data_IF_307068485214
#
_entry.id   IF_307068485214
#
_cell.length_a   1.000
_cell.length_b   1.000
_cell.length_c   1.000
_cell.angle_alpha   90.00
_cell.angle_beta   90.00
_cell.angle_gamma   90.00
#
_symmetry.space_group_name_H-M   'P 1'
#
loop_
_entity.id
_entity.type
_entity.pdbx_description
1 polymer ?
#
# COMPACT_ATOMS: atom_id res chain seq x y z
N UNK A 1 6.32 -37.17 -71.62
CA UNK A 1 5.57 -35.41 -71.72
C UNK A 1 4.43 -35.80 -70.35
N UNK A 2 5.02 -35.43 -69.29
CA UNK A 2 4.28 -35.19 -67.99
C UNK A 2 3.89 -33.65 -67.60
N UNK A 3 2.59 -33.05 -67.62
CA UNK A 3 2.34 -31.97 -67.19
C UNK A 3 2.50 -31.87 -65.78
N UNK A 4 2.73 -30.90 -65.34
CA UNK A 4 2.79 -29.82 -64.02
C UNK A 4 2.10 -29.53 -63.02
N UNK A 5 2.06 -29.98 -62.15
CA UNK A 5 0.79 -29.62 -61.25
C UNK A 5 1.78 -28.06 -60.23
N UNK A 6 0.86 -27.26 -60.18
CA UNK A 6 1.21 -26.05 -59.76
C UNK A 6 0.34 -25.90 -58.12
N UNK A 7 0.95 -25.98 -57.09
CA UNK A 7 1.00 -26.00 -55.63
C UNK A 7 0.15 -25.01 -55.59
N UNK A 8 -0.53 -24.29 -55.33
CA UNK A 8 -1.42 -23.23 -54.72
C UNK A 8 -0.64 -22.98 -53.04
N UNK A 9 0.08 -22.27 -52.78
CA UNK A 9 0.39 -22.00 -51.06
C UNK A 9 -0.64 -21.31 -50.44
N UNK A 10 -1.23 -22.07 -49.15
CA UNK A 10 -2.19 -21.54 -48.45
C UNK A 10 -1.21 -20.47 -47.47
N UNK A 11 -0.97 -19.17 -47.79
CA UNK A 11 -0.43 -18.49 -46.63
C UNK A 11 -1.68 -17.91 -45.05
N UNK A 12 -1.01 -18.97 -44.34
CA UNK A 12 -2.28 -18.49 -43.00
C UNK A 12 -1.84 -17.66 -42.70
N UNK A 13 -2.64 -16.36 -42.28
CA UNK A 13 -2.40 -15.32 -41.89
C UNK A 13 -3.22 -15.78 -40.53
N UNK A 14 -2.13 -16.21 -39.43
CA UNK A 14 -2.13 -16.36 -37.74
C UNK A 14 -2.48 -14.85 -37.34
N UNK A 15 -3.79 -14.57 -37.03
CA UNK A 15 -4.55 -13.39 -36.37
C UNK A 15 -4.10 -14.00 -35.17
N UNK A 16 -3.15 -13.00 -34.36
CA UNK A 16 -2.63 -12.86 -32.94
C UNK A 16 -4.00 -12.44 -32.45
N UNK A 17 -5.14 -12.68 -32.04
CA UNK A 17 -5.95 -12.17 -31.18
C UNK A 17 -4.51 -11.84 -29.70
N UNK A 18 -4.60 -10.58 -29.65
CA UNK A 18 -4.54 -10.01 -28.21
C UNK A 18 -5.73 -10.22 -27.21
N UNK A 19 -5.54 -10.97 -27.06
CA UNK A 19 -6.52 -11.08 -25.55
C UNK A 19 -6.53 -9.67 -24.39
N UNK A 20 -6.54 -8.51 -25.28
CA UNK A 20 -6.62 -7.84 -24.42
C UNK A 20 -7.81 -8.07 -23.04
N UNK A 21 -6.72 -8.88 -21.98
CA UNK A 21 -7.71 -9.14 -20.07
C UNK A 21 -8.09 -7.58 -20.34
N UNK A 22 -9.62 -7.33 -20.15
CA UNK A 22 -10.69 -6.05 -19.95
C UNK A 22 -9.85 -6.29 -18.58
N UNK A 23 -9.49 -5.39 -18.20
CA UNK A 23 -9.60 -5.33 -16.77
C UNK A 23 -10.83 -4.54 -16.00
N UNK A 24 -11.79 -5.26 -16.05
CA UNK A 24 -13.03 -5.20 -14.75
C UNK A 24 -12.14 -4.52 -13.58
N UNK A 25 -12.74 -2.98 -13.36
CA UNK A 25 -11.17 -2.46 -12.67
C UNK A 25 -12.09 -3.15 -11.24
N UNK A 26 -11.63 -3.68 -10.79
CA UNK A 26 -11.82 -3.76 -9.10
C UNK A 26 -12.29 -3.06 -8.24
N UNK A 27 -13.86 -3.12 -7.76
CA UNK A 27 -14.27 -1.95 -7.59
C UNK A 27 -13.33 -1.98 -6.08
N UNK A 28 -13.26 -0.57 -5.30
CA UNK A 28 -13.22 -0.23 -4.28
C UNK A 28 -14.02 -0.06 -3.21
N UNK A 29 -13.73 -0.89 -1.99
CA UNK A 29 -14.92 -0.79 -0.97
C UNK A 29 -14.34 0.59 -0.24
N UNK A 30 -15.60 1.29 0.27
CA UNK A 30 -15.04 2.15 1.56
C UNK A 30 -15.77 1.92 2.71
N UNK A 31 -14.85 2.44 3.65
CA UNK A 31 -15.53 2.26 5.15
C UNK A 31 -15.08 3.69 5.75
N UNK A 32 -15.32 4.05 6.91
CA UNK A 32 -15.60 4.78 8.23
C UNK A 32 -14.68 3.72 9.21
N UNK A 33 -13.37 4.61 9.57
CA UNK A 33 -12.48 3.58 10.09
C UNK A 33 -13.30 3.94 11.82
N UNK A 34 -13.12 2.29 11.83
CA UNK A 34 -13.54 2.74 13.99
C UNK A 34 -13.14 3.25 14.84
N UNK A 35 -11.52 3.63 14.45
CA UNK A 35 -11.11 4.78 15.88
C UNK A 35 -11.81 5.98 15.50
N UNK A 36 -12.34 6.62 14.72
CA UNK A 36 -13.29 7.79 14.55
C UNK A 36 -14.55 7.08 15.56
N UNK A 37 -14.82 6.18 15.78
CA UNK A 37 -16.05 6.29 17.17
C UNK A 37 -14.92 6.17 18.41
N UNK A 38 -14.08 6.21 18.57
CA UNK A 38 -13.40 6.58 20.44
C UNK A 38 -12.17 7.79 19.84
N UNK A 39 -12.79 8.56 19.24
CA UNK A 39 -12.05 9.93 19.33
C UNK A 39 -10.46 9.84 18.90
N UNK A 40 -10.73 9.35 17.16
CA UNK A 40 -9.49 8.92 16.36
C UNK A 40 -8.14 8.55 17.34
N UNK A 41 -8.65 7.38 18.55
CA UNK A 41 -7.88 6.85 19.20
C UNK A 41 -7.92 5.32 18.31
N UNK A 42 -6.73 4.44 17.44
CA UNK A 42 -6.49 3.20 16.65
C UNK A 42 -5.93 2.11 17.50
N UNK A 43 -5.51 2.45 19.23
CA UNK A 43 -4.64 1.56 19.31
C UNK A 43 -5.35 0.32 19.66
N UNK A 44 -6.53 0.46 19.41
CA UNK A 44 -7.49 -1.38 19.71
C UNK A 44 -7.72 -1.64 18.25
N UNK A 45 -7.58 -1.01 17.35
CA UNK A 45 -8.33 -1.61 16.14
C UNK A 45 -7.32 -1.90 15.59
N UNK A 46 -7.63 -3.15 14.75
CA UNK A 46 -6.60 -4.27 13.90
C UNK A 46 -5.95 -5.32 14.86
N UNK A 47 -5.07 -5.65 14.01
CA UNK A 47 -3.58 -6.71 14.74
C UNK A 47 -3.01 -5.79 15.94
N UNK A 48 -2.87 -6.93 17.33
CA UNK A 48 -1.90 -6.45 18.05
C UNK A 48 -1.04 -7.17 18.29
N UNK A 49 0.09 -6.36 19.36
CA UNK A 49 1.97 -6.66 19.20
C UNK A 49 1.50 -8.37 19.59
N UNK A 50 2.68 -9.29 18.90
CA UNK A 50 2.66 -10.03 19.38
C UNK A 50 1.43 -10.76 18.43
N UNK A 51 0.51 -10.94 17.45
CA UNK A 51 -0.02 -11.06 16.31
C UNK A 51 0.69 -11.39 15.41
N UNK A 52 0.34 -13.05 14.87
CA UNK A 52 0.53 -13.49 13.51
C UNK A 52 -0.10 -12.53 12.82
N UNK A 53 0.47 -11.58 11.90
CA UNK A 53 0.15 -11.14 10.25
C UNK A 53 -0.67 -12.04 9.48
N UNK A 54 -1.91 -11.80 9.45
CA UNK A 54 -2.85 -12.62 8.23
C UNK A 54 -2.24 -12.07 6.96
N UNK A 55 -2.82 -12.92 6.70
CA UNK A 55 -2.17 -13.57 4.89
C UNK A 55 -3.18 -12.36 3.98
N UNK A 56 -2.77 -11.48 3.62
CA UNK A 56 -2.79 -10.26 3.03
C UNK A 56 -2.42 -10.36 1.49
N UNK A 57 -3.30 -10.16 0.68
CA UNK A 57 -3.18 -9.89 -0.72
C UNK A 57 -2.57 -8.09 -1.16
N UNK A 58 -1.38 -7.85 -1.02
CA UNK A 58 -1.24 -6.45 -1.66
C UNK A 58 -1.33 -5.95 -3.51
N UNK A 59 -1.20 -5.54 -3.68
CA UNK A 59 -0.70 -5.16 -5.43
C UNK A 59 0.40 -4.10 -5.59
N UNK A 60 1.02 -4.55 -6.44
CA UNK A 60 2.19 -3.41 -7.21
C UNK A 60 1.53 -2.82 -8.23
N UNK A 61 2.15 -1.36 -8.58
CA UNK A 61 1.95 -0.79 -9.42
C UNK A 61 1.81 -1.13 -11.15
N UNK A 62 2.09 -1.80 -11.32
CA UNK A 62 1.65 -2.93 -12.11
C UNK A 62 0.69 -4.01 -12.37
N UNK A 63 -0.11 -3.39 -11.31
CA UNK A 63 -1.56 -4.76 -11.11
C UNK A 63 -1.23 -6.09 -10.74
N UNK A 64 0.21 -6.44 -10.47
CA UNK A 64 0.22 -7.84 -9.79
C UNK A 64 0.23 -7.85 -8.55
N UNK A 65 -0.49 -9.03 -8.17
CA UNK A 65 -0.22 -9.38 -6.54
C UNK A 65 0.86 -9.34 -5.90
N UNK A 66 1.17 -8.86 -5.09
CA UNK A 66 2.09 -9.52 -3.90
C UNK A 66 1.71 -9.84 -2.55
N UNK A 67 2.29 -10.83 -2.14
CA UNK A 67 1.91 -11.69 -1.17
C UNK A 67 3.01 -11.73 -0.17
N UNK A 68 3.60 -10.44 0.78
CA UNK A 68 3.82 -11.07 2.38
C UNK A 68 4.41 -11.77 2.67
N UNK A 69 5.08 -12.66 2.02
CA UNK A 69 5.21 -14.08 2.48
C UNK A 69 6.21 -14.46 3.63
N UNK A 70 6.25 -14.69 4.53
CA UNK A 70 6.83 -15.11 5.99
C UNK A 70 7.55 -16.18 6.13
N UNK A 71 6.84 -17.29 5.35
CA UNK A 71 7.38 -18.88 5.10
C UNK A 71 8.83 -19.14 4.64
N UNK A 72 9.43 -18.26 3.75
CA UNK A 72 10.58 -18.47 3.42
C UNK A 72 11.59 -17.05 3.34
N UNK A 73 11.22 -16.03 4.00
CA UNK A 73 11.62 -14.80 4.05
C UNK A 73 12.65 -14.72 5.16
N UNK A 74 13.53 -14.02 5.37
CA UNK A 74 14.98 -14.32 6.56
C UNK A 74 15.03 -12.67 7.08
N UNK A 75 14.31 -11.82 6.33
CA UNK A 75 14.25 -10.30 6.97
C UNK A 75 12.77 -9.71 7.55
N UNK A 76 12.89 -9.22 8.74
CA UNK A 76 12.00 -8.30 9.07
C UNK A 76 11.34 -7.47 8.19
N UNK A 77 10.01 -6.90 8.25
CA UNK A 77 9.13 -6.04 7.86
C UNK A 77 8.68 -4.65 8.71
N UNK A 78 9.09 -4.04 7.68
CA UNK A 78 7.89 -2.68 8.25
C UNK A 78 7.46 -2.19 6.94
N UNK A 79 5.93 -2.10 7.54
CA UNK A 79 4.77 -1.83 6.46
C UNK A 79 4.44 -0.28 7.23
N UNK A 80 3.95 0.79 6.52
CA UNK A 80 3.66 2.12 7.03
C UNK A 80 2.61 2.29 6.37
N UNK A 81 1.27 2.88 6.40
CA UNK A 81 0.43 3.52 6.13
C UNK A 81 0.34 5.01 5.63
N UNK A 82 -0.04 5.35 4.13
CA UNK A 82 -0.36 6.49 4.10
C UNK A 82 -1.41 6.29 2.81
N UNK A 83 -1.48 8.10 2.55
CA UNK A 83 -2.81 7.77 1.12
C UNK A 83 -1.88 9.40 0.35
N UNK A 84 -2.00 9.58 -1.15
CA UNK A 84 -1.63 10.95 -1.47
C UNK A 84 -2.29 12.73 -0.48
N UNK A 85 -3.93 12.34 0.30
CA UNK A 85 -4.22 12.85 0.40
C UNK A 85 -4.08 13.44 2.11
N UNK A 86 -3.30 12.43 2.41
CA UNK A 86 -2.68 12.11 4.47
C UNK A 86 -1.73 13.29 4.39
N UNK A 87 -2.32 14.02 4.96
CA UNK A 87 -1.08 15.75 5.09
C UNK A 87 0.03 15.17 6.66
N UNK A 88 -0.73 14.44 7.41
CA UNK A 88 0.31 13.57 8.30
C UNK A 88 1.62 12.83 7.54
N UNK A 89 1.15 11.85 6.44
CA UNK A 89 2.14 10.99 6.10
C UNK A 89 2.76 11.74 5.09
N UNK A 90 2.24 13.41 4.02
CA UNK A 90 3.57 13.87 3.46
C UNK A 90 3.97 14.81 3.82
N UNK A 91 4.01 15.00 5.62
CA UNK A 91 4.74 15.63 6.15
C UNK A 91 6.05 14.42 7.01
N UNK A 92 6.19 13.33 7.14
CA UNK A 92 6.53 12.23 7.15
C UNK A 92 7.72 11.53 6.37
N UNK A 93 7.47 11.56 4.68
CA UNK A 93 7.65 11.10 3.28
C UNK A 93 9.09 10.94 3.94
N UNK A 94 9.90 12.19 4.09
CA UNK A 94 11.14 11.92 4.39
C UNK A 94 11.66 11.28 5.38
N UNK A 95 10.94 11.31 6.56
CA UNK A 95 11.14 10.31 7.62
C UNK A 95 11.22 8.69 7.27
N UNK A 96 9.96 8.51 6.41
CA UNK A 96 9.93 7.20 5.85
C UNK A 96 11.11 6.63 4.64
N UNK A 97 11.13 7.68 4.07
CA UNK A 97 12.31 7.16 3.42
C UNK A 97 13.70 7.16 4.16
N UNK A 98 14.10 8.23 4.80
CA UNK A 98 15.41 7.71 5.47
C UNK A 98 15.27 6.37 6.18
N UNK A 99 14.29 5.41 6.32
CA UNK A 99 13.96 4.36 6.89
C UNK A 99 14.48 3.61 5.90
N UNK A 100 13.58 3.68 4.82
CA UNK A 100 14.10 2.77 3.79
C UNK A 100 15.38 2.72 3.50
N UNK A 101 16.20 3.65 3.34
CA UNK A 101 17.40 4.11 3.10
C UNK A 101 18.49 3.34 3.55
N UNK A 102 18.10 3.44 4.84
CA UNK A 102 19.00 2.69 6.17
C UNK A 102 18.97 1.56 6.65
N UNK A 103 17.67 0.94 6.04
CA UNK A 103 17.56 -0.32 6.81
C UNK A 103 16.78 -1.55 5.38
N UNK A 104 17.09 -0.74 3.98
CA UNK A 104 16.15 -1.49 3.60
C UNK A 104 17.41 -3.15 2.71
N UNK A 105 18.67 -2.99 2.94
CA UNK A 105 19.32 -3.98 2.63
C UNK A 105 19.19 -4.86 3.94
N UNK A 106 18.62 -5.21 4.91
CA UNK A 106 18.32 -5.64 6.26
C UNK A 106 16.72 -5.61 6.70
N UNK A 107 15.96 -5.13 6.30
CA UNK A 107 14.62 -4.97 6.37
C UNK A 107 13.73 -4.86 5.49
N UNK A 108 12.96 -5.42 5.10
CA UNK A 108 11.56 -4.95 3.63
C UNK A 108 11.24 -4.11 4.45
N UNK A 109 11.45 -2.86 4.23
CA UNK A 109 10.44 -1.23 4.39
C UNK A 109 9.23 -1.17 3.32
N UNK A 110 8.01 -0.86 3.71
CA UNK A 110 6.90 -0.52 2.53
C UNK A 110 6.30 0.62 3.25
N UNK A 111 5.47 1.24 2.10
CA UNK A 111 4.67 2.20 2.35
C UNK A 111 3.55 1.57 1.41
N UNK A 112 2.10 1.62 2.25
CA UNK A 112 1.36 1.23 1.98
C UNK A 112 0.12 2.32 1.60
N UNK A 113 0.05 2.38 0.15
CA UNK A 113 -1.29 3.01 0.22
C UNK A 113 -2.44 2.33 0.30
N UNK A 114 -3.37 3.26 1.38
CA UNK A 114 -4.90 2.80 1.74
C UNK A 114 -6.15 4.02 0.99
N UNK A 115 -7.21 3.97 1.76
CA UNK A 115 -7.81 4.81 1.81
C UNK A 115 -7.26 6.92 1.61
N UNK A 116 -8.03 7.13 0.61
CA UNK A 116 -7.76 8.74 0.87
C UNK A 116 -8.38 9.19 2.22
N UNK A 117 -7.18 10.01 2.53
CA UNK A 117 -7.66 10.49 4.40
C UNK A 117 -8.84 11.69 3.89
N UNK A 118 -8.13 12.29 2.94
CA UNK A 118 -9.06 13.80 2.52
C UNK A 118 -9.46 13.41 1.16
N UNK A 119 -10.07 12.91 0.71
CA UNK A 119 -11.24 13.01 -0.70
C UNK A 119 -11.81 14.08 -1.05
N UNK A 120 -11.45 15.14 -2.35
CA UNK A 120 -12.45 16.11 -2.27
C UNK A 120 -14.01 15.45 -2.72
N UNK A 121 -14.36 14.48 -2.94
CA UNK A 121 -15.67 13.88 -3.59
C UNK A 121 -16.38 13.14 -2.72
N UNK A 122 -15.73 12.62 -1.78
CA UNK A 122 -16.25 11.64 -1.14
C UNK A 122 -16.32 12.03 0.65
N UNK A 123 -17.26 11.87 1.69
CA UNK A 123 -16.56 11.69 3.02
C UNK A 123 -15.26 11.17 2.98
N UNK A 124 -14.49 11.30 4.17
CA UNK A 124 -13.39 10.78 4.20
C UNK A 124 -13.46 9.92 5.75
N UNK A 125 -12.99 8.70 5.15
CA UNK A 125 -12.71 7.80 6.52
C UNK A 125 -13.02 7.80 7.86
N UNK A 126 -11.99 9.15 8.19
CA UNK A 126 -11.77 9.68 9.22
C UNK A 126 -12.50 10.87 9.82
N UNK A 127 -14.01 10.72 8.99
CA UNK A 127 -14.88 11.72 9.77
C UNK A 127 -16.50 10.82 10.03
N UNK A 128 -17.20 11.17 10.82
CA UNK A 128 -18.32 11.08 10.57
C UNK A 128 -19.20 11.49 9.83
N UNK A 129 -18.73 12.94 9.31
CA UNK A 129 -19.59 13.81 8.47
C UNK A 129 -19.55 13.15 6.95
N UNK A 130 -20.65 13.23 6.18
CA UNK A 130 -21.32 12.90 4.96
C UNK A 130 -20.61 14.35 4.11
N UNK A 131 -20.08 15.22 4.42
CA UNK A 131 -19.38 15.70 4.04
C UNK A 131 -18.41 15.98 3.44
N UNK A 132 -17.25 15.64 2.42
CA UNK A 132 -15.55 15.86 2.55
C UNK A 132 -15.09 16.61 3.62
N UNK A 133 -13.94 15.92 4.13
CA UNK A 133 -13.29 17.00 4.93
C UNK A 133 -12.18 16.85 4.34
N UNK A 134 -11.89 18.40 3.66
CA UNK A 134 -10.56 19.50 3.58
C UNK A 134 -9.76 19.47 4.44
N UNK A 135 -8.41 19.36 4.46
CA UNK A 135 -7.38 19.45 5.16
C UNK A 135 -6.85 21.03 4.79
N UNK A 136 -6.92 22.44 5.81
CA UNK A 136 -6.57 23.29 4.93
C UNK A 136 -4.92 23.41 4.68
N UNK A 137 -4.19 22.27 5.02
CA UNK A 137 -2.51 21.75 4.36
C UNK A 137 -2.60 21.43 3.13
N UNK A 138 -4.00 20.63 2.87
CA UNK A 138 -4.04 20.07 1.41
C UNK A 138 -4.23 21.31 0.51
N UNK A 139 -4.81 22.13 0.77
CA UNK A 139 -6.02 23.39 -0.03
C UNK A 139 -4.52 24.26 0.12
N UNK A 140 -3.79 24.75 0.51
CA UNK A 140 -2.82 25.26 0.43
C UNK A 140 -1.61 24.83 -0.31
N UNK A 141 -1.52 23.48 -0.25
CA UNK A 141 -0.54 22.59 -0.77
C UNK A 141 -0.87 22.23 -2.89
N UNK A 142 -1.77 22.72 -2.92
CA UNK A 142 -2.68 22.69 -4.22
C UNK A 142 -3.47 20.59 -4.12
N UNK A 143 -2.99 20.09 -3.44
CA UNK A 143 -3.02 18.55 -2.87
C UNK A 143 -4.89 18.26 -3.03
N UNK A 144 -5.26 17.60 -4.08
CA UNK A 144 -6.69 17.33 -4.05
C UNK A 144 -6.53 16.14 -5.18
N UNK A 145 -7.65 15.46 -4.42
CA UNK A 145 -7.56 13.93 -5.56
C UNK A 145 -9.17 13.46 -5.24
N UNK A 146 -10.07 12.43 -5.60
CA UNK A 146 -10.82 11.96 -5.80
C UNK A 146 -10.80 10.63 -4.93
N UNK A 147 -11.18 10.09 -4.27
CA UNK A 147 -11.21 8.86 -3.49
C UNK A 147 -11.31 7.56 -4.62
N UNK A 148 -10.43 6.75 -4.57
CA UNK A 148 -10.36 5.68 -6.01
C UNK A 148 -11.59 4.76 -5.75
N UNK A 149 -12.32 4.48 -6.85
CA UNK A 149 -13.43 3.74 -7.14
C UNK A 149 -12.80 2.41 -7.75
N UNK A 150 -11.60 2.14 -8.23
CA UNK A 150 -11.15 1.34 -8.93
C UNK A 150 -9.88 0.86 -8.83
N UNK A 151 -9.32 -0.30 -8.70
CA UNK A 151 -8.23 -0.31 -8.58
C UNK A 151 -7.11 0.28 -9.32
N UNK A 152 -7.96 0.55 -10.83
CA UNK A 152 -6.99 1.12 -12.04
C UNK A 152 -6.69 2.58 -11.30
N UNK A 153 -7.76 3.27 -11.29
CA UNK A 153 -7.63 4.87 -10.42
C UNK A 153 -6.97 4.86 -9.08
N UNK A 154 -6.76 3.91 -7.89
CA UNK A 154 -5.55 3.97 -6.65
C UNK A 154 -4.08 3.57 -7.59
N UNK A 155 -3.77 3.01 -8.52
CA UNK A 155 -2.46 2.66 -9.12
C UNK A 155 -2.49 3.84 -9.75
N UNK A 156 -2.96 4.79 -10.30
CA UNK A 156 -3.03 6.23 -11.27
C UNK A 156 -2.73 7.36 -9.74
N UNK A 157 -2.88 7.09 -8.91
CA UNK A 157 -3.54 8.18 -7.66
C UNK A 157 -2.24 7.91 -6.82
N UNK A 158 -1.64 6.73 -6.84
CA UNK A 158 -0.58 6.10 -6.05
C UNK A 158 0.97 6.39 -6.65
N UNK A 159 0.59 6.29 -8.40
CA UNK A 159 2.00 7.06 -9.19
C UNK A 159 2.06 8.48 -8.92
N UNK A 160 0.82 9.46 -8.99
CA UNK A 160 0.52 10.54 -8.76
C UNK A 160 1.71 10.95 -7.48
N UNK A 161 1.36 10.42 -6.22
CA UNK A 161 1.64 10.47 -4.95
C UNK A 161 3.53 9.92 -5.35
N UNK A 162 3.96 8.99 -5.87
CA UNK A 162 5.17 8.80 -5.23
C UNK A 162 6.04 9.58 -6.41
N UNK A 163 5.02 10.28 -7.52
CA UNK A 163 6.27 11.60 -8.55
C UNK A 163 6.22 12.67 -7.78
N UNK A 164 5.10 13.06 -7.11
CA UNK A 164 5.53 14.65 -6.32
C UNK A 164 5.36 14.43 -4.86
N UNK A 165 5.50 13.20 -4.74
CA UNK A 165 6.02 13.37 -2.86
C UNK A 165 7.40 13.16 -3.11
N UNK A 166 8.14 12.77 -4.35
CA UNK A 166 9.47 12.09 -4.45
C UNK A 166 9.11 11.17 -3.63
N UNK A 167 8.90 9.85 -3.65
CA UNK A 167 8.98 9.00 -2.63
C UNK A 167 10.08 7.69 -3.27
N UNK A 168 11.07 7.26 -2.02
CA UNK A 168 11.75 6.69 -3.01
C UNK A 168 11.61 5.05 -1.91
N UNK A 169 10.49 5.30 -0.88
CA UNK A 169 10.23 4.02 -0.65
C UNK A 169 9.42 3.02 -1.08
N UNK A 170 9.72 2.16 -1.54
CA UNK A 170 8.36 1.25 -2.51
C UNK A 170 6.99 1.34 -1.84
N UNK A 171 6.00 1.69 -2.61
CA UNK A 171 4.94 1.57 -2.74
C UNK A 171 3.92 0.35 -2.80
N UNK A 172 3.74 -0.13 -2.25
CA UNK A 172 1.99 -1.24 -2.04
C UNK A 172 1.16 -0.93 -1.84
N UNK A 173 0.26 -1.41 -2.91
CA UNK A 173 -1.44 -1.03 -2.84
C UNK A 173 -2.41 -2.06 -1.64
N UNK A 174 -3.00 -1.95 -1.15
CA UNK A 174 -3.86 -2.48 -0.44
C UNK A 174 -5.23 -2.86 -1.57
N UNK A 175 -5.97 -4.29 -0.81
CA UNK A 175 -6.72 -4.94 -1.52
C UNK A 175 -7.72 -4.22 -1.92
N UNK A 176 -8.57 -4.38 -3.23
CA UNK A 176 -9.99 -4.10 -3.04
C UNK A 176 -11.09 -3.55 -2.25
N UNK A 177 -10.90 -4.53 -0.96
CA UNK A 177 -11.60 -4.64 -0.29
C UNK A 177 -10.79 -3.84 1.27
N UNK A 178 -9.91 -3.53 1.13
CA UNK A 178 -9.01 -2.77 1.90
C UNK A 178 -8.83 -3.63 3.68
N UNK A 179 -8.53 -5.02 2.82
CA UNK A 179 -8.10 -6.16 3.92
C UNK A 179 -7.03 -5.76 4.54
N UNK A 180 -6.10 -5.12 4.09
CA UNK A 180 -4.60 -4.80 5.25
C UNK A 180 -5.27 -3.52 6.46
N UNK A 181 -6.08 -2.75 5.53
CA UNK A 181 -6.67 -1.49 6.46
C UNK A 181 -8.07 -2.15 7.58
N UNK A 182 -8.28 -3.24 6.96
CA UNK A 182 -9.34 -3.49 7.96
C UNK A 182 -9.00 -4.46 8.86
N UNK A 183 -7.75 -5.17 8.87
CA UNK A 183 -7.38 -6.54 10.01
C UNK A 183 -6.30 -6.12 10.61
N UNK A 184 -5.27 -4.57 9.97
CA UNK A 184 -4.06 -4.40 10.52
C UNK A 184 -4.34 -3.28 11.22
N UNK A 185 -5.16 -2.65 10.70
CA UNK A 185 -5.34 -1.33 11.37
C UNK A 185 -5.80 -0.08 10.98
N UNK A 186 -6.30 0.88 11.07
CA UNK A 186 -7.17 1.88 10.04
C UNK A 186 -6.80 2.96 10.19
N UNK A 187 -5.92 3.39 10.90
CA UNK A 187 -4.78 4.33 11.04
C UNK A 187 -4.78 5.18 9.89
N UNK A 188 -4.65 6.50 9.91
CA UNK A 188 -3.87 6.98 8.47
C UNK A 188 -2.76 6.93 8.16
N UNK A 189 -1.51 7.04 9.58
CA UNK A 189 -0.47 6.92 9.19
C UNK A 189 0.18 6.01 9.89
N UNK A 190 -0.42 5.59 10.43
CA UNK A 190 0.17 3.82 11.12
C UNK A 190 1.35 2.98 11.04
N UNK A 191 2.06 2.62 11.62
CA UNK A 191 3.40 1.33 11.76
C UNK A 191 3.24 0.13 12.60
N UNK A 192 4.01 -0.77 11.30
CA UNK A 192 3.71 -2.18 12.34
C UNK A 192 5.07 -2.52 11.61
N UNK A 193 5.54 -2.84 12.84
CA UNK A 193 7.03 -4.04 12.30
C UNK A 193 6.99 -5.36 12.79
N UNK A 194 7.12 -6.08 11.97
CA UNK A 194 6.71 -7.66 11.91
C UNK A 194 8.14 -7.95 11.62
N UNK A 195 8.26 -9.25 12.33
CA UNK A 195 9.47 -10.26 12.58
C UNK A 195 9.44 -11.18 11.55
N UNK A 196 10.27 -11.63 11.10
CA UNK A 196 10.79 -12.46 9.86
C UNK A 196 9.81 -14.06 9.73
N UNK A 197 9.59 -14.59 10.76
CA UNK A 197 8.35 -15.18 10.90
C UNK A 197 7.17 -15.01 11.05
N UNK A 198 6.62 -13.83 11.16
CA UNK A 198 5.31 -13.02 10.66
C UNK A 198 4.97 -12.16 11.71
N UNK A 199 5.03 -12.35 12.98
CA UNK A 199 4.57 -12.00 14.21
C UNK A 199 4.97 -10.35 14.54
N UNK A 200 3.80 -9.90 14.96
CA UNK A 200 4.12 -8.61 14.96
C UNK A 200 4.78 -7.88 16.48
N UNK A 201 5.96 -7.35 16.19
CA UNK A 201 7.15 -6.85 17.14
C UNK A 201 6.47 -5.93 17.70
N UNK A 202 5.98 -4.75 16.91
CA UNK A 202 5.58 -2.98 17.33
C UNK A 202 4.62 -2.78 16.27
N UNK A 203 3.45 -2.14 16.76
CA UNK A 203 2.46 -1.30 16.06
C UNK A 203 2.59 -0.03 16.95
N UNK A 204 2.06 0.77 16.16
CA UNK A 204 1.63 2.26 16.52
C UNK A 204 0.85 3.04 15.38
N UNK A 205 -0.27 3.13 16.21
CA UNK A 205 -1.28 4.09 15.78
C UNK A 205 -1.03 4.95 14.69
N UNK A 206 0.09 5.84 15.13
CA UNK A 206 0.68 7.17 14.73
C UNK A 206 2.20 6.67 14.40
N UNK A 207 2.59 7.02 13.38
CA UNK A 207 3.91 6.79 12.87
C UNK A 207 4.63 7.31 13.99
N UNK A 208 6.03 7.32 14.13
CA UNK A 208 7.16 8.15 15.37
C UNK A 208 8.37 7.06 14.90
N UNK A 209 9.07 8.28 14.17
CA UNK A 209 10.38 7.30 13.55
C UNK A 209 11.32 7.12 14.57
N UNK A 210 11.56 7.53 15.93
CA UNK A 210 12.61 7.19 16.62
C UNK A 210 12.50 5.47 17.69
N UNK A 211 11.17 5.47 17.73
CA UNK A 211 10.54 4.51 18.21
C UNK A 211 10.91 3.07 17.57
N UNK A 212 10.24 3.59 16.23
CA UNK A 212 10.79 2.43 14.76
C UNK A 212 12.03 2.34 14.91
N UNK A 213 12.84 3.64 14.50
CA UNK A 213 14.59 2.97 14.23
C UNK A 213 15.18 2.19 15.59
N UNK A 214 14.80 2.92 16.78
CA UNK A 214 14.89 2.13 17.91
C UNK A 214 14.71 0.08 17.92
N UNK A 215 13.06 0.13 17.44
CA UNK A 215 13.14 -1.33 17.06
C UNK A 215 14.32 -2.33 16.35
N UNK A 216 13.74 -1.37 15.07
CA UNK A 216 15.11 -1.45 13.62
C UNK A 216 16.04 -2.12 14.46
N UNK A 217 16.79 -1.21 15.20
CA UNK A 217 18.52 -1.41 15.20
C UNK A 217 18.27 -3.00 16.52
N UNK A 218 17.35 -3.11 17.81
CA UNK A 218 17.02 -4.08 18.02
C UNK A 218 17.45 -5.19 17.23
N UNK A 219 16.49 -5.32 16.23
CA UNK A 219 15.95 -6.59 15.37
C UNK A 219 17.01 -7.00 14.30
N UNK A 220 17.87 -5.84 14.15
CA UNK A 220 19.12 -5.90 12.97
C UNK A 220 20.37 -6.67 13.68
N UNK A 221 20.20 -6.62 15.59
CA UNK A 221 21.26 -6.98 15.97
C UNK A 221 20.80 -8.08 16.55
N UNK A 222 19.54 -8.77 16.65
CA UNK A 222 19.72 -10.49 16.87
C UNK A 222 19.22 -10.79 16.29
N UNK A 223 19.75 -10.11 14.58
CA UNK A 223 19.48 -11.46 13.28
C UNK A 223 21.01 -11.52 12.77
N UNK A 224 21.76 -10.65 12.65
CA UNK A 224 22.93 -10.44 12.26
C UNK A 224 24.13 -10.22 13.24
N UNK A 225 24.58 -10.48 14.18
CA UNK A 225 25.34 -9.78 14.79
C UNK A 225 26.01 -11.55 15.61
N UNK A 226 26.95 -12.35 15.39
CA UNK A 226 27.20 -13.31 15.56
C UNK A 226 28.62 -12.52 16.91
#
# INVERSE_FOLDING_TARGET
MRLSKIKLGAIGISILCFACENSTSEPIEFAISQGVLTKMDFSDVGIQRGQQLPDITFFKLNGKKFNISYKNHQRPKLLITGSYTCDITRRELHSIDWLYENYKDKVDVYLVNTLEAHPQDSPSPYSMSEVPWLMPSNIEAGIAAEQPRTRQERIELAKKWIEEGEINTPVLLDGAKNEFWHQVGQAPNMAILISPSGEVILKQSWFEKQEIKEALDLQVNLLYTE
#
